data_IF_672562427889
#
_entry.id   IF_672562427889
#
_cell.length_a   1.000
_cell.length_b   1.000
_cell.length_c   1.000
_cell.angle_alpha   90.00
_cell.angle_beta   90.00
_cell.angle_gamma   90.00
#
_symmetry.space_group_name_H-M   'P 1'
#
loop_
_entity.id
_entity.type
_entity.pdbx_description
1 polymer ?
#
# COMPACT_ATOMS: atom_id res chain seq x y z
N UNK A 1 -24.70 -4.32 35.55
CA UNK A 1 -24.46 -4.99 34.48
C UNK A 1 -24.53 -3.67 33.17
N UNK A 2 -23.13 -3.05 33.32
CA UNK A 2 -22.93 -2.01 32.29
C UNK A 2 -23.13 -2.06 30.99
N UNK A 3 -24.16 -1.77 29.91
CA UNK A 3 -24.16 -1.86 28.48
C UNK A 3 -23.69 -1.08 28.31
N UNK A 4 -21.95 -1.44 28.50
CA UNK A 4 -20.89 -1.49 26.88
C UNK A 4 -21.55 -0.83 25.42
N UNK A 5 -21.92 0.31 25.45
CA UNK A 5 -22.26 1.22 24.10
C UNK A 5 -21.16 -0.01 23.40
N UNK A 6 -21.83 -0.70 22.26
CA UNK A 6 -20.49 -1.42 21.12
C UNK A 6 -20.20 0.51 20.23
N UNK A 7 -18.91 -0.32 20.36
CA UNK A 7 -18.33 1.18 19.72
C UNK A 7 -18.22 1.50 18.32
N UNK A 8 -19.44 1.50 17.73
CA UNK A 8 -19.87 2.15 16.61
C UNK A 8 -19.26 3.26 16.31
N UNK A 9 -18.67 3.29 14.94
CA UNK A 9 -18.22 4.78 14.83
C UNK A 9 -19.11 5.55 14.25
N UNK A 10 -19.58 7.15 14.98
CA UNK A 10 -20.76 7.96 15.11
C UNK A 10 -20.34 9.00 13.50
N UNK A 11 -21.08 7.93 12.47
CA UNK A 11 -20.92 8.77 11.33
C UNK A 11 -21.63 9.96 10.98
N UNK A 12 -22.17 10.33 12.35
CA UNK A 12 -23.04 11.60 12.18
C UNK A 12 -21.69 12.27 12.92
N UNK A 13 -20.56 11.82 13.32
CA UNK A 13 -19.23 12.84 14.20
C UNK A 13 -18.79 12.88 12.74
N UNK A 14 -18.06 11.90 12.58
CA UNK A 14 -17.32 11.53 10.97
C UNK A 14 -17.42 12.70 10.10
N UNK A 15 -18.79 12.59 9.58
CA UNK A 15 -19.59 13.48 8.86
C UNK A 15 -19.93 15.43 9.33
N UNK A 16 -19.69 15.37 10.47
CA UNK A 16 -19.32 17.03 11.27
C UNK A 16 -17.78 17.38 10.96
N UNK A 17 -17.45 16.85 10.99
CA UNK A 17 -15.36 17.11 10.26
C UNK A 17 -15.53 17.59 8.90
N UNK A 18 -15.04 19.43 9.23
CA UNK A 18 -15.03 20.18 8.22
C UNK A 18 -13.97 19.51 7.28
N UNK A 19 -14.81 19.61 5.81
CA UNK A 19 -13.31 19.27 4.49
C UNK A 19 -12.08 20.57 4.92
N UNK A 20 -10.87 20.03 4.84
CA UNK A 20 -9.91 21.07 5.02
C UNK A 20 -9.97 21.40 3.32
N UNK A 21 -9.86 22.55 3.49
CA UNK A 21 -9.69 23.27 1.91
C UNK A 21 -7.96 23.41 1.63
N UNK A 22 -7.57 22.48 1.03
CA UNK A 22 -6.22 22.61 1.23
C UNK A 22 -6.06 23.78 -0.06
N UNK A 23 -5.40 25.00 0.13
CA UNK A 23 -5.63 26.03 -1.08
C UNK A 23 -4.27 25.09 -1.86
N UNK A 24 -4.30 25.69 -3.05
CA UNK A 24 -3.06 25.16 -4.03
C UNK A 24 -2.76 26.45 -4.29
N UNK A 25 -1.26 26.08 -3.51
CA UNK A 25 -0.41 27.50 -4.01
C UNK A 25 0.22 26.83 -5.51
N UNK A 26 0.56 28.18 -5.91
CA UNK A 26 1.50 28.52 -7.40
C UNK A 26 2.10 27.21 -7.35
N UNK A 27 3.09 27.03 -6.45
CA UNK A 27 4.14 26.02 -6.31
C UNK A 27 3.64 24.76 -6.61
N UNK A 28 2.45 24.17 -5.34
CA UNK A 28 2.15 23.06 -5.79
C UNK A 28 1.67 22.62 -7.23
N UNK A 29 0.88 23.52 -7.81
CA UNK A 29 0.53 23.68 -9.10
C UNK A 29 1.41 23.22 -9.88
N UNK A 30 2.33 24.01 -10.07
CA UNK A 30 4.03 23.61 -11.05
C UNK A 30 4.54 22.22 -10.69
N UNK A 31 4.39 21.80 -9.21
CA UNK A 31 5.14 20.73 -9.47
C UNK A 31 4.09 19.54 -9.60
N UNK A 32 2.85 19.78 -9.57
CA UNK A 32 1.99 18.76 -10.30
C UNK A 32 2.26 19.09 -12.30
N UNK A 33 2.09 19.52 -12.28
CA UNK A 33 2.49 19.84 -13.71
C UNK A 33 3.49 19.46 -13.98
N UNK A 34 4.61 19.90 -13.43
CA UNK A 34 5.85 19.21 -14.05
C UNK A 34 6.29 17.17 -13.48
N UNK A 35 5.18 16.91 -12.71
CA UNK A 35 5.44 15.87 -12.59
C UNK A 35 4.97 15.13 -13.76
N UNK A 36 3.34 15.80 -14.38
CA UNK A 36 2.45 14.90 -15.18
C UNK A 36 3.46 15.00 -16.62
N UNK A 37 4.32 16.35 -16.89
CA UNK A 37 4.90 16.67 -17.71
C UNK A 37 5.96 15.10 -18.01
N UNK A 38 6.73 15.11 -16.68
CA UNK A 38 7.64 13.94 -16.72
C UNK A 38 7.51 12.87 -16.72
N UNK A 39 5.99 12.17 -16.63
CA UNK A 39 5.54 11.06 -17.02
C UNK A 39 5.12 11.43 -18.14
N UNK A 40 4.76 11.88 -18.88
CA UNK A 40 4.20 12.29 -20.06
C UNK A 40 5.24 12.15 -21.10
N UNK A 41 6.78 11.99 -20.81
CA UNK A 41 7.92 11.62 -21.59
C UNK A 41 8.58 10.97 -21.93
N UNK A 42 9.27 10.43 -23.33
CA UNK A 42 9.97 9.38 -23.47
C UNK A 42 10.71 9.09 -22.22
N UNK A 43 11.54 9.76 -21.70
CA UNK A 43 12.22 9.96 -20.22
C UNK A 43 11.55 8.81 -19.50
N UNK A 44 10.46 9.19 -19.23
CA UNK A 44 9.59 8.25 -18.18
C UNK A 44 9.48 6.89 -18.41
N UNK A 45 9.15 6.97 -20.14
CA UNK A 45 8.59 5.39 -20.48
C UNK A 45 9.96 4.42 -20.88
N UNK A 46 11.11 5.25 -21.27
CA UNK A 46 12.40 4.23 -21.08
C UNK A 46 13.01 4.30 -19.54
N UNK A 47 12.24 5.07 -18.58
CA UNK A 47 13.00 4.77 -17.41
C UNK A 47 11.96 3.56 -17.21
N UNK A 48 10.94 3.36 -17.34
CA UNK A 48 10.11 2.07 -16.91
C UNK A 48 10.47 0.83 -17.70
N UNK A 49 10.80 0.71 -19.03
CA UNK A 49 11.17 -0.60 -19.48
C UNK A 49 12.52 -0.97 -19.00
N UNK A 50 13.53 0.16 -18.08
CA UNK A 50 14.44 -0.66 -17.57
C UNK A 50 14.15 -1.12 -16.09
N UNK A 51 13.41 -0.83 -15.10
CA UNK A 51 12.44 -1.09 -14.21
C UNK A 51 11.55 -0.62 -13.64
N UNK A 52 9.90 -0.67 -12.80
CA UNK A 52 9.01 -0.50 -12.33
C UNK A 52 9.20 0.72 -11.41
N UNK A 53 10.78 0.29 -10.52
CA UNK A 53 10.54 0.91 -9.20
C UNK A 53 11.89 1.48 -9.06
N UNK A 54 13.23 1.12 -9.74
CA UNK A 54 14.26 1.32 -10.11
C UNK A 54 14.52 3.03 -10.95
N UNK A 55 15.28 3.49 -10.81
CA UNK A 55 16.24 4.21 -9.64
C UNK A 55 15.40 5.09 -8.35
N UNK A 56 15.02 3.95 -7.34
CA UNK A 56 14.56 4.30 -6.19
C UNK A 56 13.65 5.67 -6.62
N UNK A 57 14.51 6.66 -5.92
CA UNK A 57 13.65 8.27 -5.56
C UNK A 57 13.44 8.47 -6.90
N UNK A 58 13.91 8.56 -8.02
CA UNK A 58 13.98 9.37 -9.29
C UNK A 58 13.30 8.89 -10.07
N UNK A 59 12.41 7.47 -10.05
CA UNK A 59 11.37 7.09 -10.76
C UNK A 59 10.48 7.48 -11.01
N UNK A 60 10.12 7.06 -12.32
CA UNK A 60 7.78 7.24 -12.61
C UNK A 60 7.51 6.47 -11.31
N UNK A 61 7.48 5.70 -10.74
CA UNK A 61 6.48 5.15 -9.51
C UNK A 61 6.78 6.50 -8.70
N UNK A 62 7.64 7.20 -8.14
CA UNK A 62 7.43 9.03 -6.92
C UNK A 62 6.45 9.66 -7.71
N UNK A 63 6.61 9.64 -8.37
CA UNK A 63 5.42 10.74 -9.67
C UNK A 63 4.17 10.58 -9.78
N UNK A 64 3.98 9.24 -9.89
CA UNK A 64 2.40 8.19 -9.86
C UNK A 64 2.23 8.32 -8.71
N UNK A 65 2.74 7.67 -7.47
CA UNK A 65 2.50 7.58 -6.13
C UNK A 65 2.08 9.37 -5.69
N UNK A 66 2.80 9.99 -5.54
CA UNK A 66 2.89 11.26 -5.35
C UNK A 66 1.44 12.27 -5.60
N UNK A 67 1.51 12.28 -6.73
CA UNK A 67 0.00 12.05 -7.83
C UNK A 67 -1.08 11.44 -7.40
N UNK A 68 -0.95 10.43 -6.75
CA UNK A 68 -2.16 9.52 -5.98
C UNK A 68 -2.41 10.28 -4.73
N UNK A 69 -1.16 10.06 -3.85
CA UNK A 69 -1.69 11.01 -2.65
C UNK A 69 -2.50 12.71 -2.49
N UNK A 70 -1.91 13.29 -3.62
CA UNK A 70 -2.40 14.42 -3.93
C UNK A 70 -4.42 14.68 -4.30
N UNK A 71 -4.54 13.06 -4.80
CA UNK A 71 -5.92 12.81 -5.58
C UNK A 71 -5.97 13.47 -6.87
N UNK A 72 -4.61 13.33 -7.74
CA UNK A 72 -4.16 13.58 -8.90
C UNK A 72 -3.71 12.60 -9.78
N UNK A 73 -4.60 11.14 -9.22
CA UNK A 73 -4.91 9.76 -10.23
C UNK A 73 -4.87 10.60 -11.22
N UNK A 74 -6.40 10.97 -11.56
CA UNK A 74 -6.49 11.64 -13.10
C UNK A 74 -5.72 11.87 -14.08
N UNK A 75 -4.51 12.69 -13.74
CA UNK A 75 -3.97 13.43 -14.16
C UNK A 75 -2.82 12.30 -15.02
N UNK A 76 -2.53 11.43 -14.39
CA UNK A 76 -1.54 10.48 -14.68
C UNK A 76 -1.45 10.29 -16.23
N UNK A 77 -0.84 10.57 -17.15
CA UNK A 77 -0.67 10.58 -18.33
C UNK A 77 -0.71 8.96 -18.85
N UNK A 78 -1.62 8.25 -19.79
CA UNK A 78 -2.38 6.98 -20.03
C UNK A 78 -0.93 6.13 -20.80
N UNK A 79 -0.21 6.94 -21.17
CA UNK A 79 1.32 6.40 -21.22
C UNK A 79 2.14 5.53 -20.39
N UNK A 80 2.10 6.73 -19.55
CA UNK A 80 3.19 6.26 -17.91
C UNK A 80 1.99 5.06 -17.22
N UNK A 81 1.15 5.25 -17.63
CA UNK A 81 0.18 4.24 -16.74
C UNK A 81 0.92 2.88 -17.17
N UNK A 82 0.16 2.69 -18.86
CA UNK A 82 0.55 1.44 -19.66
C UNK A 82 1.78 1.19 -19.55
N UNK A 83 2.91 1.65 -19.36
CA UNK A 83 4.16 1.76 -19.34
C UNK A 83 4.37 0.63 -17.76
N UNK A 84 3.79 1.19 -16.71
CA UNK A 84 4.19 0.59 -15.88
C UNK A 84 3.44 -0.69 -15.60
N UNK A 85 2.32 -0.85 -16.02
CA UNK A 85 1.48 -2.34 -16.63
C UNK A 85 2.64 -3.05 -16.76
N UNK A 86 3.45 -2.94 -17.60
CA UNK A 86 4.21 -3.64 -18.66
C UNK A 86 5.26 -3.82 -17.69
N UNK A 87 5.82 -3.16 -17.00
CA UNK A 87 6.75 -2.98 -16.12
C UNK A 87 6.65 -4.02 -15.18
N UNK A 88 5.78 -3.64 -14.20
CA UNK A 88 5.16 -4.75 -13.52
C UNK A 88 5.06 -5.88 -13.80
N UNK A 89 4.45 -6.38 -14.87
CA UNK A 89 4.13 -7.51 -15.81
C UNK A 89 5.62 -8.54 -16.26
N UNK A 90 6.60 -7.55 -16.43
CA UNK A 90 7.58 -8.24 -16.91
C UNK A 90 8.67 -8.56 -15.74
N UNK A 91 8.59 -8.36 -14.95
CA UNK A 91 8.88 -8.35 -13.38
C UNK A 91 9.66 -10.31 -13.65
N UNK A 92 11.05 -10.59 -13.31
CA UNK A 92 10.93 -12.20 -13.38
C UNK A 92 10.59 -13.15 -12.71
N UNK A 93 9.89 -12.39 -11.03
CA UNK A 93 9.19 -13.04 -10.47
C UNK A 93 8.44 -12.65 -10.13
N UNK A 94 6.83 -13.42 -10.21
CA UNK A 94 5.40 -12.83 -9.91
C UNK A 94 5.05 -13.92 -8.66
N UNK A 95 6.21 -14.35 -7.64
CA UNK A 95 6.05 -14.84 -6.38
C UNK A 95 7.03 -14.13 -5.48
N UNK A 96 6.60 -13.98 -4.12
CA UNK A 96 7.82 -13.24 -3.01
C UNK A 96 8.48 -14.80 -2.60
N UNK A 97 10.10 -14.75 -3.03
CA UNK A 97 10.83 -16.07 -2.59
C UNK A 97 10.90 -14.82 -1.19
N UNK A 98 10.82 -16.70 -0.20
CA UNK A 98 10.92 -16.48 0.99
C UNK A 98 12.11 -17.42 1.11
N UNK A 99 12.39 -18.21 0.65
CA UNK A 99 13.65 -19.40 0.90
C UNK A 99 14.62 -19.16 -0.10
N UNK A 100 15.56 -19.27 -0.03
CA UNK A 100 16.71 -18.97 -0.66
C UNK A 100 17.11 -19.74 -2.24
N UNK A 101 15.89 -20.98 -1.71
CA UNK A 101 15.66 -21.92 -3.11
C UNK A 101 15.00 -21.14 -3.88
N UNK A 102 14.39 -20.54 -3.38
CA UNK A 102 12.88 -20.04 -4.32
C UNK A 102 13.62 -18.76 -5.45
N UNK A 103 14.84 -18.41 -5.10
CA UNK A 103 15.66 -16.92 -6.04
C UNK A 103 15.86 -17.94 -7.06
N UNK A 104 15.78 -17.88 -8.37
CA UNK A 104 16.15 -18.68 -9.47
C UNK A 104 17.70 -18.39 -9.78
N UNK A 105 19.01 -18.78 -10.25
CA UNK A 105 20.18 -18.73 -10.34
C UNK A 105 20.50 -17.62 -11.14
N UNK A 106 21.31 -16.60 -10.29
CA UNK A 106 21.72 -15.28 -11.11
C UNK A 106 20.50 -13.93 -10.86
N UNK A 107 19.25 -14.23 -10.58
CA UNK A 107 18.28 -13.06 -10.45
C UNK A 107 19.25 -12.03 -9.00
N UNK A 108 18.33 -10.42 -9.89
CA UNK A 108 18.83 -9.60 -8.77
C UNK A 108 17.56 -9.42 -7.60
N UNK A 109 18.25 -9.28 -6.32
CA UNK A 109 17.59 -9.68 -5.48
C UNK A 109 16.39 -8.00 -5.10
N UNK A 110 17.11 -7.01 -5.75
CA UNK A 110 16.56 -5.84 -5.47
C UNK A 110 15.42 -5.48 -6.59
N UNK A 111 15.36 -6.27 -7.77
CA UNK A 111 14.72 -5.81 -9.00
C UNK A 111 14.16 -6.82 -9.54
N UNK A 112 14.46 -7.85 -9.49
CA UNK A 112 13.86 -9.16 -10.10
C UNK A 112 12.28 -9.45 -9.33
N UNK A 113 12.07 -8.51 -8.45
CA UNK A 113 11.31 -8.96 -7.80
C UNK A 113 10.30 -7.95 -6.93
N UNK A 114 8.60 -7.64 -6.79
CA UNK A 114 8.40 -6.68 -5.71
C UNK A 114 8.19 -7.09 -4.53
N UNK A 115 7.89 -5.92 -3.37
CA UNK A 115 7.61 -6.71 -2.04
C UNK A 115 5.99 -5.95 -2.00
N UNK A 116 5.57 -7.04 -1.25
CA UNK A 116 3.76 -6.31 -0.89
C UNK A 116 3.74 -5.08 -0.72
N UNK A 117 4.46 -4.39 -0.10
CA UNK A 117 4.41 -2.60 0.01
C UNK A 117 4.29 -1.85 -1.50
N UNK A 118 5.21 -2.46 -2.11
CA UNK A 118 5.40 -1.45 -3.51
C UNK A 118 4.09 -2.07 -4.12
N UNK A 119 4.09 -3.68 -4.51
CA UNK A 119 2.67 -3.74 -5.19
C UNK A 119 1.69 -3.40 -4.92
N UNK A 120 1.10 -3.22 -3.06
CA UNK A 120 -0.11 -2.75 -2.72
C UNK A 120 0.12 -1.48 -3.46
N UNK A 121 0.75 -0.35 -3.03
CA UNK A 121 1.02 1.08 -3.30
C UNK A 121 0.45 1.36 -4.71
N UNK A 122 0.99 0.35 -5.58
CA UNK A 122 0.68 0.43 -7.52
C UNK A 122 -0.37 0.18 -7.36
N UNK A 123 -0.76 -1.17 -7.07
CA UNK A 123 -2.56 -1.57 -6.98
C UNK A 123 -3.32 -0.20 -7.04
N UNK A 124 -3.17 0.23 -5.93
CA UNK A 124 -3.81 1.56 -5.42
C UNK A 124 -3.89 2.80 -7.20
N UNK A 125 -2.54 3.32 -7.12
CA UNK A 125 -2.36 4.04 -8.35
C UNK A 125 -3.27 3.87 -9.70
N UNK A 126 -2.76 2.65 -10.00
CA UNK A 126 -2.99 2.15 -11.60
C UNK A 126 -5.00 1.38 -11.33
N UNK A 127 -5.58 1.22 -10.22
CA UNK A 127 -7.02 1.02 -9.76
C UNK A 127 -7.76 2.69 -10.02
N UNK A 128 -6.76 3.57 -9.14
CA UNK A 128 -7.31 5.10 -9.17
C UNK A 128 -6.84 5.23 -10.75
N UNK A 129 -6.13 5.05 -11.80
CA UNK A 129 -5.60 5.52 -13.00
C UNK A 129 -7.07 5.61 -13.97
N UNK A 130 -7.85 4.10 -13.28
CA UNK A 130 -9.21 3.21 -14.29
C UNK A 130 -8.50 2.01 -14.72
N UNK A 131 -6.93 1.50 -13.80
CA UNK A 131 -7.13 -0.22 -14.75
C UNK A 131 -7.82 -1.22 -14.10
N UNK A 132 -7.94 -1.81 -14.56
CA UNK A 132 -9.13 -3.13 -14.09
C UNK A 132 -7.17 -3.95 -13.60
N UNK A 133 -6.97 -4.10 -12.28
CA UNK A 133 -5.66 -4.79 -11.97
C UNK A 133 -6.20 -6.19 -11.94
N UNK A 134 -7.15 -6.97 -11.38
CA UNK A 134 -7.66 -8.10 -11.56
C UNK A 134 -6.92 -8.56 -12.99
N UNK A 135 -7.73 -7.81 -14.38
CA UNK A 135 -7.51 -8.22 -15.35
C UNK A 135 -6.10 -7.84 -16.02
N UNK A 136 -5.25 -7.03 -15.39
CA UNK A 136 -4.15 -6.49 -16.22
C UNK A 136 -2.61 -7.24 -15.40
N UNK A 137 -2.85 -7.27 -14.29
CA UNK A 137 -1.85 -8.23 -13.62
C UNK A 137 -2.73 -9.15 -12.53
N UNK A 138 -3.21 -10.37 -13.15
CA UNK A 138 -3.99 -11.24 -12.25
C UNK A 138 -3.03 -11.99 -11.39
N UNK A 139 -2.02 -12.00 -11.10
CA UNK A 139 -0.90 -12.66 -9.89
C UNK A 139 -1.12 -11.73 -9.18
N UNK A 140 -1.42 -10.35 -9.02
CA UNK A 140 -1.51 -9.56 -7.38
C UNK A 140 -1.90 -9.73 -6.52
N UNK A 141 -3.64 -10.57 -6.98
CA UNK A 141 -4.27 -11.03 -5.77
C UNK A 141 -4.35 -12.52 -4.98
N UNK A 142 -4.09 -13.55 -6.01
CA UNK A 142 -3.32 -14.27 -5.11
C UNK A 142 -1.73 -13.99 -4.88
N UNK A 143 -1.38 -13.29 -4.79
CA UNK A 143 0.11 -12.78 -4.36
C UNK A 143 -0.07 -12.51 -2.78
N UNK A 144 -1.44 -11.37 -2.41
CA UNK A 144 -1.06 -11.01 -1.22
C UNK A 144 -2.11 -12.05 -0.03
N UNK A 145 -2.82 -13.02 -1.28
CA UNK A 145 -3.56 -14.09 -0.35
C UNK A 145 -2.37 -14.74 0.27
N UNK A 146 -1.52 -15.52 -0.70
CA UNK A 146 -0.57 -16.30 -0.51
C UNK A 146 0.42 -15.85 0.45
N UNK A 147 0.70 -14.80 0.82
CA UNK A 147 1.99 -14.43 1.46
C UNK A 147 1.14 -13.62 2.80
N UNK A 148 -0.52 -13.80 3.17
CA UNK A 148 -0.64 -13.20 4.41
C UNK A 148 -0.14 -13.88 5.36
N UNK A 149 0.18 -14.15 6.99
CA UNK A 149 0.46 -14.18 7.69
C UNK A 149 -0.53 -15.07 8.82
N UNK A 150 -0.70 -15.36 9.34
CA UNK A 150 -1.76 -15.85 10.56
C UNK A 150 -2.25 -15.02 10.95
N UNK A 151 -1.52 -13.67 11.47
CA UNK A 151 -2.43 -13.03 12.38
C UNK A 151 -2.79 -11.64 11.63
N UNK A 152 -3.16 -12.13 10.21
CA UNK A 152 -3.60 -11.17 9.03
C UNK A 152 -2.26 -10.16 8.31
N UNK A 153 -2.02 -10.09 9.28
CA UNK A 153 -0.59 -8.98 8.74
C UNK A 153 0.33 -9.18 7.05
N UNK A 154 0.87 -8.77 6.92
CA UNK A 154 2.27 -8.80 5.87
C UNK A 154 3.66 -8.65 5.93
N UNK A 155 4.79 -9.09 5.75
CA UNK A 155 5.73 -8.61 5.97
C UNK A 155 6.98 -8.62 4.64
N UNK A 156 7.86 -7.16 4.41
CA UNK A 156 8.46 -7.16 3.01
C UNK A 156 9.79 -8.14 2.90
N UNK A 157 10.32 -8.36 4.29
CA UNK A 157 11.63 -8.94 4.63
C UNK A 157 11.41 -9.87 4.41
N UNK A 158 11.68 -11.24 3.67
CA UNK A 158 11.60 -12.44 3.32
C UNK A 158 12.05 -13.59 5.19
N UNK A 159 12.95 -12.88 5.71
CA UNK A 159 13.02 -13.70 6.73
C UNK A 159 11.93 -13.28 7.71
N UNK A 160 11.25 -12.72 8.02
CA UNK A 160 9.92 -12.40 9.15
C UNK A 160 9.16 -14.08 8.51
N UNK A 161 9.04 -14.69 7.59
CA UNK A 161 8.35 -15.56 6.89
C UNK A 161 9.30 -16.99 7.66
N UNK A 162 10.30 -16.91 8.02
CA UNK A 162 10.86 -18.13 8.93
C UNK A 162 10.64 -18.91 10.34
N UNK A 163 9.92 -17.33 10.98
CA UNK A 163 9.88 -17.82 12.57
C UNK A 163 8.15 -18.37 12.00
N UNK A 164 8.25 -19.24 12.94
CA UNK A 164 7.08 -20.39 13.22
C UNK A 164 6.61 -20.63 14.56
N UNK A 165 7.21 -19.95 15.36
CA UNK A 165 6.49 -19.56 16.88
C UNK A 165 6.11 -17.78 17.09
N UNK A 166 6.30 -17.47 16.08
CA UNK A 166 5.92 -15.51 16.19
C UNK A 166 5.44 -15.34 14.85
N UNK A 167 4.26 -14.72 15.03
CA UNK A 167 4.04 -13.82 13.77
C UNK A 167 4.83 -12.69 13.56
N UNK A 168 5.92 -12.12 12.73
CA UNK A 168 6.79 -11.50 12.27
C UNK A 168 6.01 -10.16 11.28
N UNK A 169 4.92 -10.02 11.02
CA UNK A 169 4.17 -9.36 10.50
C UNK A 169 4.73 -7.76 10.88
N UNK A 170 4.23 -6.83 9.85
CA UNK A 170 4.87 -5.48 9.83
C UNK A 170 3.51 -4.87 9.37
N UNK A 171 3.36 -3.54 10.18
CA UNK A 171 1.77 -2.67 9.43
C UNK A 171 2.40 -1.86 8.17
N UNK A 172 3.29 -1.48 8.26
CA UNK A 172 3.76 -0.68 6.84
C UNK A 172 4.33 -1.78 5.64
N UNK A 173 4.55 -3.06 5.61
CA UNK A 173 4.03 -4.13 5.10
C UNK A 173 2.94 -4.48 4.71
N UNK A 174 1.79 -4.76 5.83
CA UNK A 174 0.71 -5.19 5.62
C UNK A 174 -0.59 -3.85 4.71
N UNK A 175 -0.45 -2.51 5.23
CA UNK A 175 -1.47 -1.25 4.79
C UNK A 175 -1.55 -0.91 3.27
N UNK A 176 -0.45 -1.33 2.78
CA UNK A 176 -0.92 -0.96 1.02
C UNK A 176 -1.32 -1.90 0.50
N UNK A 177 -1.46 -3.15 0.80
CA UNK A 177 -1.75 -4.57 0.44
C UNK A 177 -3.57 -4.37 0.70
N UNK A 178 -3.85 -3.89 2.27
CA UNK A 178 -4.30 -4.13 2.31
C UNK A 178 -5.60 -2.71 1.59
N UNK A 179 -5.15 -1.65 1.58
CA UNK A 179 -6.14 -0.65 0.79
C UNK A 179 -6.42 -1.19 -0.03
N UNK A 180 -5.06 -1.72 -1.22
CA UNK A 180 -5.48 -1.92 -2.31
C UNK A 180 -6.51 -2.96 -2.97
N UNK A 181 -6.30 -4.06 -1.49
CA UNK A 181 -7.74 -4.90 -1.67
C UNK A 181 -9.00 -4.56 -1.71
N UNK A 182 -9.07 -3.51 -0.42
CA UNK A 182 -10.88 -2.88 -0.07
C UNK A 182 -11.00 -1.90 -1.50
N UNK A 183 -9.88 -1.24 -1.90
CA UNK A 183 -10.28 -0.31 -3.17
C UNK A 183 -11.18 -1.37 -4.56
N UNK A 184 -10.41 -2.66 -4.66
CA UNK A 184 -11.33 -3.91 -5.27
C UNK A 184 -13.05 -3.57 -5.40
N UNK A 185 -13.67 -3.21 -3.49
CA UNK A 185 -14.92 -3.20 -3.63
C UNK A 185 -15.49 -3.98 -3.21
N UNK A 186 -14.74 -5.83 -3.31
CA UNK A 186 -15.13 -6.91 -2.84
C UNK A 186 -15.29 -7.49 -2.03
N UNK A 187 -15.88 -7.94 -1.05
CA UNK A 187 -15.84 -9.00 0.19
C UNK A 187 -14.61 -9.97 -0.05
N UNK A 188 -13.49 -10.16 0.84
CA UNK A 188 -12.64 -11.14 0.58
C UNK A 188 -12.05 -11.08 2.30
N UNK A 189 -11.71 -12.82 2.61
CA UNK A 189 -10.93 -13.02 3.85
C UNK A 189 -9.68 -12.32 4.29
N UNK A 190 -8.81 -11.96 3.23
CA UNK A 190 -7.40 -11.48 3.41
C UNK A 190 -8.16 -10.14 3.84
N UNK A 191 -9.26 -9.66 3.56
CA UNK A 191 -9.61 -7.72 4.16
C UNK A 191 -10.00 -7.96 5.61
N UNK A 192 -11.01 -9.28 5.48
CA UNK A 192 -11.03 -9.28 7.09
C UNK A 192 -10.23 -9.41 7.86
N UNK A 193 -9.08 -10.52 7.81
CA UNK A 193 -7.90 -9.94 8.29
C UNK A 193 -7.26 -9.23 8.64
N UNK A 194 -7.33 -8.84 7.44
CA UNK A 194 -5.99 -7.23 7.67
C UNK A 194 -6.30 -6.40 8.52
N UNK A 195 -8.01 -5.82 8.56
CA UNK A 195 -8.71 -5.41 9.19
C UNK A 195 -8.80 -5.72 10.80
N UNK A 196 -8.84 -7.38 11.03
CA UNK A 196 -8.39 -7.37 12.54
C UNK A 196 -6.95 -7.10 12.81
N UNK A 197 -5.89 -7.73 12.06
CA UNK A 197 -4.88 -7.32 12.17
C UNK A 197 -4.56 -5.36 12.51
N UNK A 198 -5.12 -4.36 12.18
CA UNK A 198 -4.68 -3.21 12.61
C UNK A 198 -5.48 -2.72 13.39
N UNK A 199 -6.81 -3.68 13.80
CA UNK A 199 -7.50 -3.36 15.25
C UNK A 199 -7.37 -4.06 16.56
N UNK A 200 -6.68 -5.11 16.43
CA UNK A 200 -5.42 -5.85 17.65
C UNK A 200 -4.62 -5.03 17.41
N UNK A 201 -3.71 -4.32 16.62
CA UNK A 201 -2.74 -3.32 17.09
C UNK A 201 -3.16 -2.24 17.66
N UNK A 202 -3.93 -1.85 17.48
CA UNK A 202 -4.75 -0.50 17.86
C UNK A 202 -4.51 0.84 17.08
N UNK A 203 -4.30 0.49 15.70
CA UNK A 203 -3.57 1.47 14.54
C UNK A 203 -2.09 1.77 15.12
N UNK A 204 -1.46 1.36 16.35
CA UNK A 204 -0.15 2.19 16.87
C UNK A 204 0.56 1.10 16.87
N UNK A 205 0.26 0.17 18.04
CA UNK A 205 1.48 -0.80 18.71
C UNK A 205 2.30 -1.39 18.35
N UNK A 206 2.36 -1.62 16.54
CA UNK A 206 3.46 -2.33 15.88
C UNK A 206 3.04 -3.77 16.22
N UNK A 207 4.34 -4.39 15.46
CA UNK A 207 4.33 -5.94 15.97
C UNK A 207 4.56 -6.46 17.37
N UNK A 208 4.36 -7.42 17.75
CA UNK A 208 4.08 -7.93 19.15
C UNK A 208 5.58 -9.07 19.21
N UNK A 209 6.10 -9.36 17.83
CA UNK A 209 7.04 -10.45 17.80
C UNK A 209 8.81 -9.68 18.17
N UNK A 210 9.72 -10.32 18.01
CA UNK A 210 10.98 -9.77 18.61
C UNK A 210 11.61 -9.67 17.35
N UNK A 211 11.75 -10.26 16.51
CA UNK A 211 11.75 -9.70 14.94
C UNK A 211 11.38 -8.74 14.04
N UNK A 212 10.05 -8.10 14.80
CA UNK A 212 9.86 -6.40 14.37
C UNK A 212 9.35 -6.16 15.43
N UNK A 213 10.49 -5.79 16.36
CA UNK A 213 10.51 -4.82 17.20
C UNK A 213 10.44 -3.37 17.14
N UNK A 214 11.07 -3.15 16.43
CA UNK A 214 11.43 -1.61 15.62
C UNK A 214 10.23 -0.89 15.72
N UNK A 215 9.23 -1.57 15.23
CA UNK A 215 7.57 -1.10 14.94
C UNK A 215 6.86 -0.12 16.22
N UNK A 216 7.39 -0.93 17.42
CA UNK A 216 7.02 -0.62 19.01
C UNK A 216 7.74 0.50 19.08
N UNK A 217 9.34 0.86 18.92
CA UNK A 217 9.77 2.14 19.28
C UNK A 217 9.32 3.11 17.85
N UNK A 218 8.19 3.06 16.98
CA UNK A 218 7.82 4.09 15.77
C UNK A 218 6.51 4.54 16.20
N UNK A 219 5.55 3.88 17.17
CA UNK A 219 4.39 3.95 18.25
C UNK A 219 4.52 5.73 18.26
N UNK A 220 5.18 6.30 18.47
CA UNK A 220 5.13 7.93 18.99
C UNK A 220 5.27 8.10 17.49
N UNK A 221 6.02 8.02 16.67
CA UNK A 221 5.77 8.58 15.11
C UNK A 221 4.45 8.50 14.41
N UNK A 222 3.70 7.46 14.47
CA UNK A 222 2.65 6.78 14.01
C UNK A 222 1.49 7.70 14.23
N UNK A 223 1.84 8.14 15.55
CA UNK A 223 0.36 9.51 16.13
C UNK A 223 1.16 10.59 15.86
N UNK A 224 1.89 10.65 14.42
CA UNK A 224 1.67 11.80 13.76
C UNK A 224 1.64 11.87 12.25
N UNK A 225 0.89 12.97 11.63
CA UNK A 225 0.50 12.82 10.29
C UNK A 225 1.58 12.82 9.96
N UNK A 226 1.64 11.91 8.83
CA UNK A 226 3.56 11.81 7.53
C UNK A 226 2.62 12.31 6.35
N UNK A 227 3.26 13.08 5.91
CA UNK A 227 3.55 12.96 3.91
C UNK A 227 5.32 12.78 2.86
N UNK A 228 5.07 12.27 2.44
CA UNK A 228 4.23 11.35 1.93
C UNK A 228 4.30 9.75 2.97
N UNK A 229 2.50 8.99 2.33
CA UNK A 229 2.28 8.34 3.14
C UNK A 229 2.87 6.81 2.65
N UNK A 230 3.57 6.96 1.79
CA UNK A 230 3.55 5.14 0.85
C UNK A 230 4.86 4.65 1.68
N UNK A 231 6.22 4.72 2.38
CA UNK A 231 6.94 4.32 3.12
C UNK A 231 6.81 4.29 4.50
N UNK A 232 5.81 5.12 4.90
CA UNK A 232 5.43 5.74 5.88
C UNK A 232 4.43 5.36 6.53
N UNK A 233 3.87 5.38 8.03
CA UNK A 233 2.59 4.88 8.79
C UNK A 233 1.97 5.99 9.87
N UNK A 234 1.50 6.48 9.51
CA UNK A 234 0.31 7.10 10.48
C UNK A 234 -1.28 6.77 10.42
N UNK A 235 -1.54 6.96 12.13
CA UNK A 235 -2.95 6.63 12.23
C UNK A 235 -3.56 6.80 11.49
N UNK A 236 -3.94 7.51 11.00
CA UNK A 236 -4.95 8.54 9.94
C UNK A 236 -5.23 7.57 9.07
N UNK A 237 -3.94 7.02 8.23
CA UNK A 237 -3.89 5.88 6.92
C UNK A 237 -4.94 4.80 7.78
N UNK A 238 -4.07 4.38 8.82
CA UNK A 238 -4.76 3.23 9.11
C UNK A 238 -5.80 3.01 9.60
N UNK A 239 -6.78 4.39 10.08
CA UNK A 239 -7.98 4.61 10.17
C UNK A 239 -8.57 4.81 8.96
N UNK A 240 -8.42 5.17 8.32
CA UNK A 240 -8.87 5.52 6.96
C UNK A 240 -8.88 4.22 6.46
N UNK A 241 -8.28 3.23 6.36
CA UNK A 241 -8.14 2.12 5.69
C UNK A 241 -9.28 1.60 6.47
N UNK A 242 -9.39 1.25 7.59
CA UNK A 242 -10.46 0.59 8.57
C UNK A 242 -11.78 0.98 7.95
N UNK A 243 -11.96 2.31 7.88
CA UNK A 243 -13.30 3.19 7.31
C UNK A 243 -13.86 2.53 6.22
N UNK A 244 -12.96 2.62 5.03
CA UNK A 244 -13.48 1.67 3.77
C UNK A 244 -14.07 0.21 3.93
N UNK A 245 -13.02 -0.63 5.07
CA UNK A 245 -13.61 -1.97 5.31
C UNK A 245 -14.42 -1.70 5.80
N UNK A 246 -15.13 -1.19 7.15
CA UNK A 246 -15.72 -1.50 7.39
C UNK A 246 -17.35 -0.52 6.83
N UNK A 247 -17.53 0.05 5.89
CA UNK A 247 -18.42 0.72 4.41
C UNK A 247 -18.71 -0.52 4.28
N UNK A 248 -17.21 -1.25 3.73
CA UNK A 248 -17.52 -2.61 2.54
C UNK A 248 -17.89 -3.84 2.69
N UNK A 249 -18.32 -3.67 4.08
CA UNK A 249 -18.73 -4.80 4.99
C UNK A 249 -19.63 -4.69 5.74
N UNK A 250 -20.13 -3.70 5.95
CA UNK A 250 -21.04 -3.16 6.98
C UNK A 250 -20.94 -3.39 8.58
N UNK A 251 -19.75 -3.60 8.59
CA UNK A 251 -18.92 -4.28 9.97
C UNK A 251 -18.55 -2.61 11.28
N UNK A 252 -18.67 -2.75 12.09
CA UNK A 252 -17.81 -2.01 13.16
C UNK A 252 -16.76 -1.92 13.64
N UNK A 253 -16.11 -1.18 13.95
CA UNK A 253 -14.06 -1.02 13.78
C UNK A 253 -14.02 -0.91 15.53
#
# INVERSE_FOLDING_TARGET
MSNVTDPRIDRALLAAVPEAEVARTEAITQGIAASVAYLGSDAAVKSLEVDAYWPKWDSPWWHMLLLHELGEAAQIPQRAVTAMVAAIDALPLHSFPIQPQDWPPGADRSRDVACHCALGCMAQVLTACGVDVDRALPWIEPWFVRYQMADGGLNCDEEAYWHTHECASSMVGTVPAFEAMVMRGKPHPFIDRGARFLIERRLTQGSPSVHNAEERAREPAWRQPCFPRFYFYDVLRGLAALVRWAELSGRSI
#
